data_IF_983075064581
#
_entry.id   IF_983075064581
#
_cell.length_a   1.000
_cell.length_b   1.000
_cell.length_c   1.000
_cell.angle_alpha   90.00
_cell.angle_beta   90.00
_cell.angle_gamma   90.00
#
_symmetry.space_group_name_H-M   'P 1'
#
loop_
_entity.id
_entity.type
_entity.pdbx_description
1 polymer ?
#
# COMPACT_ATOMS: atom_id res chain seq x y z
N UNK A 1 32.57 -21.39 25.94
CA UNK A 1 32.14 -20.36 25.21
C UNK A 1 30.99 -21.14 23.93
N UNK A 2 30.02 -20.59 24.88
CA UNK A 2 28.65 -21.46 24.10
C UNK A 2 28.52 -20.39 22.66
N UNK A 3 28.31 -20.98 21.52
CA UNK A 3 27.75 -20.35 20.53
C UNK A 3 26.70 -19.44 20.70
N UNK A 4 26.47 -18.43 20.88
CA UNK A 4 25.11 -17.82 20.50
C UNK A 4 24.47 -18.00 18.99
N UNK A 5 23.78 -18.59 18.70
CA UNK A 5 22.81 -18.83 17.47
C UNK A 5 22.12 -17.65 17.16
N UNK A 6 22.75 -16.66 15.60
CA UNK A 6 21.64 -15.66 15.14
C UNK A 6 20.23 -16.04 15.34
N UNK A 7 19.37 -15.28 15.58
CA UNK A 7 18.27 -15.27 15.45
C UNK A 7 17.57 -15.58 14.22
N UNK A 8 16.50 -16.59 14.16
CA UNK A 8 16.00 -16.67 12.54
C UNK A 8 15.63 -14.97 11.74
N UNK A 9 15.55 -15.19 10.64
CA UNK A 9 15.29 -13.79 9.48
C UNK A 9 13.82 -13.53 10.30
N UNK A 10 13.88 -12.82 10.15
CA UNK A 10 11.96 -12.05 10.94
C UNK A 10 11.03 -12.75 9.67
N UNK A 11 11.36 -12.73 8.87
CA UNK A 11 10.75 -13.18 7.30
C UNK A 11 10.21 -14.44 7.95
N UNK A 12 10.36 -15.65 8.52
CA UNK A 12 10.47 -17.15 8.44
C UNK A 12 9.17 -16.60 9.51
N UNK A 13 8.54 -15.97 10.35
CA UNK A 13 8.28 -15.79 11.26
C UNK A 13 6.92 -16.39 11.09
N UNK A 14 5.60 -17.07 11.34
CA UNK A 14 3.92 -17.00 11.50
C UNK A 14 3.61 -15.63 11.27
N UNK A 15 4.10 -14.81 12.67
CA UNK A 15 3.57 -13.33 12.28
C UNK A 15 4.21 -12.55 11.81
N UNK A 16 5.13 -12.77 11.18
CA UNK A 16 5.43 -11.88 9.67
C UNK A 16 4.82 -12.15 8.56
N UNK A 17 4.40 -13.43 8.33
CA UNK A 17 3.32 -13.82 7.43
C UNK A 17 1.55 -13.32 7.29
N UNK A 18 1.96 -12.80 8.55
CA UNK A 18 0.10 -12.76 9.14
C UNK A 18 -0.03 -11.39 8.39
N UNK A 19 1.27 -10.48 9.08
CA UNK A 19 1.44 -8.75 9.09
C UNK A 19 1.76 -8.58 7.51
N UNK A 20 2.09 -9.09 7.15
CA UNK A 20 2.22 -9.34 5.43
C UNK A 20 1.19 -9.53 4.55
N UNK A 21 0.36 -10.34 4.89
CA UNK A 21 -1.06 -10.47 4.70
C UNK A 21 -2.21 -9.46 4.74
N UNK A 22 -2.03 -8.59 5.72
CA UNK A 22 -2.89 -7.61 6.56
C UNK A 22 -2.66 -6.48 5.61
N UNK A 23 -1.35 -6.77 5.71
CA UNK A 23 -1.06 -5.11 4.48
C UNK A 23 -0.89 -5.46 3.01
N UNK A 24 -1.05 -6.87 2.72
CA UNK A 24 -2.01 -6.60 1.33
C UNK A 24 -2.98 -6.17 1.39
N UNK A 25 -4.31 -7.38 2.81
CA UNK A 25 -5.29 -7.12 1.76
C UNK A 25 -6.01 -5.42 2.42
N UNK A 26 -4.99 -4.83 3.11
CA UNK A 26 -4.99 -3.17 3.62
C UNK A 26 -5.00 -2.50 2.34
N UNK A 27 -3.42 -2.38 1.03
CA UNK A 27 -2.91 -1.92 0.02
C UNK A 27 -4.45 -2.48 -1.26
N UNK A 28 -4.77 -3.99 -0.80
CA UNK A 28 -6.17 -3.71 -1.82
C UNK A 28 -7.85 -2.94 -1.77
N UNK A 29 -7.83 -2.35 -0.41
CA UNK A 29 -8.15 -1.79 0.12
C UNK A 29 -8.30 -0.26 -0.10
N UNK A 30 -6.66 0.05 -0.36
CA UNK A 30 -6.54 1.21 -0.55
C UNK A 30 -6.65 1.71 -1.57
N UNK A 31 -6.01 0.94 -2.83
CA UNK A 31 -6.09 1.11 -4.37
C UNK A 31 -7.66 1.05 -4.84
N UNK A 32 -8.71 0.13 -4.29
CA UNK A 32 -9.88 0.94 -4.42
C UNK A 32 -10.60 2.01 -4.12
N UNK A 33 -10.39 2.29 -2.42
CA UNK A 33 -10.71 3.78 -2.26
C UNK A 33 -9.98 5.34 -2.93
N UNK A 34 -8.66 4.48 -3.24
CA UNK A 34 -7.96 5.66 -3.94
C UNK A 34 -8.87 6.33 -5.40
N UNK A 35 -8.93 4.67 -6.57
CA UNK A 35 -9.35 4.80 -7.39
C UNK A 35 -11.17 5.08 -7.30
N UNK A 36 -11.60 4.71 -6.39
CA UNK A 36 -13.12 5.24 -6.48
C UNK A 36 -13.23 6.73 -5.93
N UNK A 37 -12.57 7.00 -5.06
CA UNK A 37 -12.72 8.66 -4.76
C UNK A 37 -12.13 9.56 -5.48
N UNK A 38 -10.88 9.21 -6.18
CA UNK A 38 -10.28 9.73 -7.31
C UNK A 38 -11.63 10.44 -8.47
N UNK A 39 -12.22 9.72 -8.50
CA UNK A 39 -13.29 9.81 -9.38
C UNK A 39 -14.40 10.90 -8.96
N UNK A 40 -14.44 11.80 -7.77
CA UNK A 40 -14.78 12.72 -7.05
C UNK A 40 -14.73 14.15 -7.26
N UNK A 41 -13.38 14.42 -7.21
CA UNK A 41 -12.54 15.47 -8.09
C UNK A 41 -12.64 15.83 -9.43
N UNK A 42 -13.44 15.14 -9.79
CA UNK A 42 -13.87 15.58 -11.35
C UNK A 42 -15.25 16.07 -10.73
N UNK A 43 -15.66 17.13 -10.91
CA UNK A 43 -17.05 18.06 -10.75
C UNK A 43 -18.56 16.91 -11.43
N UNK A 44 -18.13 16.44 -12.57
CA UNK A 44 -19.42 15.64 -13.65
C UNK A 44 -19.81 14.48 -12.36
N UNK A 45 -19.06 14.18 -11.67
CA UNK A 45 -19.55 13.06 -11.04
C UNK A 45 -19.92 13.04 -9.45
N UNK A 46 -19.65 14.50 -8.72
CA UNK A 46 -20.16 14.68 -7.89
C UNK A 46 -21.71 14.46 -7.54
N UNK A 47 -22.80 14.78 -8.42
CA UNK A 47 -24.12 14.23 -8.50
C UNK A 47 -24.15 12.76 -8.20
N UNK A 48 -23.10 12.04 -8.96
CA UNK A 48 -23.61 10.41 -8.55
C UNK A 48 -23.10 10.05 -7.03
N UNK A 49 -22.23 10.88 -6.43
CA UNK A 49 -22.07 10.67 -5.32
C UNK A 49 -23.31 10.87 -4.19
N UNK A 50 -24.01 11.95 -4.28
CA UNK A 50 -24.98 12.29 -3.81
C UNK A 50 -26.41 11.31 -3.74
N UNK A 51 -26.30 10.88 -5.36
CA UNK A 51 -27.50 10.04 -5.46
C UNK A 51 -27.10 8.25 -4.96
N UNK A 52 -25.76 7.86 -4.73
CA UNK A 52 -25.24 6.85 -4.24
C UNK A 52 -24.78 5.77 -5.39
N UNK A 53 -24.65 6.80 -7.02
CA UNK A 53 -24.54 5.93 -7.81
C UNK A 53 -22.94 5.69 -8.56
N UNK A 54 -22.29 4.82 -8.80
CA UNK A 54 -21.42 4.64 -9.08
C UNK A 54 -21.09 5.30 -10.58
N UNK A 55 -19.51 5.92 -10.68
CA UNK A 55 -19.40 6.74 -11.77
C UNK A 55 -18.67 5.75 -12.83
N UNK A 56 -18.57 5.87 -14.16
CA UNK A 56 -18.88 5.45 -15.30
C UNK A 56 -17.13 4.92 -14.95
N UNK A 57 -16.98 3.22 -15.63
CA UNK A 57 -15.29 2.68 -15.74
C UNK A 57 -14.94 2.98 -16.97
N UNK A 58 -13.01 2.57 -17.03
CA UNK A 58 -12.63 2.75 -15.16
C UNK A 58 -11.99 3.49 -14.77
N UNK A 59 -12.36 2.67 -13.28
CA UNK A 59 -11.23 4.12 -11.96
C UNK A 59 -9.89 3.46 -12.47
N UNK A 60 -9.18 4.65 -12.78
CA UNK A 60 -7.35 4.32 -12.42
C UNK A 60 -6.83 4.91 -11.07
N UNK A 61 -6.45 4.21 -10.33
CA UNK A 61 -5.56 4.67 -9.10
C UNK A 61 -4.81 6.17 -9.58
N UNK A 62 -4.46 6.67 -8.43
CA UNK A 62 -3.25 8.36 -8.34
C UNK A 62 -2.02 7.92 -7.47
N UNK A 63 -1.10 8.76 -7.50
CA UNK A 63 -0.43 8.45 -6.67
C UNK A 63 -0.04 7.77 -5.10
N UNK A 64 -1.50 8.20 -4.72
CA UNK A 64 -1.64 7.50 -3.33
C UNK A 64 -1.16 6.01 -3.33
N UNK A 65 -1.64 5.43 -4.33
CA UNK A 65 -1.60 4.05 -4.49
C UNK A 65 0.21 3.54 -4.72
N UNK A 66 0.41 4.21 -5.71
CA UNK A 66 1.66 4.28 -5.88
C UNK A 66 2.93 4.17 -4.48
N UNK A 67 2.37 5.67 -4.08
CA UNK A 67 3.19 5.84 -2.59
C UNK A 67 3.19 4.54 -1.48
N UNK A 68 2.01 4.14 -1.24
CA UNK A 68 1.39 3.08 -0.45
C UNK A 68 1.97 1.42 -0.72
N UNK A 69 2.48 1.46 -1.77
CA UNK A 69 3.06 0.36 -2.50
C UNK A 69 4.76 0.60 -2.53
N UNK A 70 5.51 1.80 -2.51
CA UNK A 70 6.61 2.04 -2.54
C UNK A 70 7.19 1.72 -0.56
N UNK A 71 5.85 2.74 0.19
CA UNK A 71 6.42 2.38 1.31
C UNK A 71 6.44 0.41 1.97
N UNK A 72 4.94 -0.33 1.71
CA UNK A 72 5.16 -1.55 1.82
C UNK A 72 6.56 -2.23 1.03
N UNK A 73 6.34 -1.69 0.01
CA UNK A 73 7.78 -2.60 -0.72
C UNK A 73 9.19 -2.27 -0.34
N UNK A 74 9.71 -1.38 0.60
CA UNK A 74 10.88 -1.02 1.32
C UNK A 74 10.40 -1.78 2.79
N UNK A 75 9.34 -1.93 3.27
CA UNK A 75 9.26 -2.23 4.64
C UNK A 75 9.54 -4.23 4.10
N UNK A 76 8.55 -4.79 3.32
CA UNK A 76 8.66 -6.26 3.02
C UNK A 76 10.12 -6.69 2.74
N UNK A 77 10.75 -5.80 1.59
CA UNK A 77 12.25 -6.01 1.28
C UNK A 77 13.64 -5.99 2.67
N UNK A 78 13.31 -4.93 3.51
CA UNK A 78 14.19 -4.16 4.18
C UNK A 78 13.94 -4.59 5.47
N UNK A 79 12.81 -4.92 6.31
CA UNK A 79 12.15 -5.46 7.38
C UNK A 79 12.10 -3.73 7.97
N UNK A 80 12.38 -2.90 7.39
CA UNK A 80 12.01 -1.48 7.97
C UNK A 80 12.14 -0.01 6.77
N UNK A 81 11.43 0.89 7.26
CA UNK A 81 11.72 1.76 6.44
C UNK A 81 13.03 2.51 6.51
N UNK A 82 13.92 2.73 5.05
CA UNK A 82 15.13 3.31 5.14
C UNK A 82 14.31 4.89 4.64
N UNK A 83 14.76 5.68 4.79
CA UNK A 83 14.34 6.63 4.52
C UNK A 83 14.27 7.72 3.18
N UNK A 84 16.13 7.37 2.80
CA UNK A 84 16.38 7.70 1.79
C UNK A 84 16.76 6.96 -0.06
N UNK A 85 16.51 5.77 0.92
CA UNK A 85 16.11 4.33 -0.32
C UNK A 85 14.28 4.71 -0.74
N UNK A 86 13.52 4.99 0.14
CA UNK A 86 11.83 5.28 0.26
C UNK A 86 11.86 6.83 -1.08
N UNK A 87 12.63 8.32 -0.37
CA UNK A 87 12.35 9.05 -1.77
C UNK A 87 13.03 8.84 -2.33
N UNK A 88 14.12 7.98 -3.03
CA UNK A 88 14.71 7.55 -3.66
C UNK A 88 13.46 6.85 -4.62
N UNK A 89 12.96 6.01 -4.30
CA UNK A 89 11.86 5.65 -5.05
C UNK A 89 10.65 6.39 -5.61
N UNK A 90 10.45 7.22 -4.80
CA UNK A 90 9.33 8.09 -5.24
C UNK A 90 9.42 9.25 -6.57
N UNK A 91 11.14 9.18 -6.42
CA UNK A 91 11.51 10.34 -7.88
C UNK A 91 12.09 9.50 -8.95
N UNK A 92 11.57 8.27 -9.12
CA UNK A 92 11.94 7.06 -10.10
C UNK A 92 11.06 7.43 -11.18
#
# INVERSE_FOLDING_TARGET
MTPITPPAPVSDSPQYSRQYARALDSLHGLTLGDSLGAQFFVPANLPRLRQRQLPPTPWPWTDDTEMACAVFAELATHGRIDQDRLAASFAR
#
